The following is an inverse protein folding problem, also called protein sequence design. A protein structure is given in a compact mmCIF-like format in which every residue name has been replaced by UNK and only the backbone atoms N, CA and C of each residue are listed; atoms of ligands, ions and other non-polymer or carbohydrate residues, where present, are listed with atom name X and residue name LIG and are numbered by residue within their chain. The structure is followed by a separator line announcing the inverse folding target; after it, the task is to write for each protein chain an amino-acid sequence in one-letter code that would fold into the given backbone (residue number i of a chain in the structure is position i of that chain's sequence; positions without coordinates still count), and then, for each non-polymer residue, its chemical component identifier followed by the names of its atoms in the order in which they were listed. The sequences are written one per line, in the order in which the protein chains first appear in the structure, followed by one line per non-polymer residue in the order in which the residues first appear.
data_IF_706616984541
#
_entry.id   IF_706616984541
#
_cell.length_a   1.000
_cell.length_b   1.000
_cell.length_c   1.000
_cell.angle_alpha   90.00
_cell.angle_beta   90.00
_cell.angle_gamma   90.00
#
_symmetry.space_group_name_H-M   'P 1'
#
loop_
_entity.id
_entity.type
_entity.pdbx_description
1 polymer ?
#
# COMPACT_ATOMS: atom_id res chain seq x y z
N UNK A 1 42.78 -23.48 -14.51
CA UNK A 1 41.92 -22.91 -13.11
C UNK A 1 42.33 -23.28 -11.83
N UNK A 2 42.82 -22.67 -11.11
CA UNK A 2 43.54 -22.90 -9.77
C UNK A 2 41.52 -22.91 -8.92
N UNK A 3 41.83 -23.78 -8.18
CA UNK A 3 40.75 -24.51 -7.31
C UNK A 3 40.27 -23.05 -6.85
N UNK A 4 40.72 -21.54 -6.49
CA UNK A 4 40.18 -20.65 -5.83
C UNK A 4 39.31 -19.96 -6.45
N UNK A 5 39.69 -19.71 -7.96
CA UNK A 5 38.67 -19.15 -9.03
C UNK A 5 37.49 -20.02 -9.33
N UNK A 6 37.49 -20.92 -9.27
CA UNK A 6 36.18 -22.09 -8.67
C UNK A 6 35.67 -21.74 -8.19
N UNK A 7 36.10 -21.68 -7.24
CA UNK A 7 35.20 -21.70 -5.74
C UNK A 7 34.67 -20.20 -5.74
N UNK A 8 35.34 -19.19 -6.64
CA UNK A 8 34.90 -17.53 -6.64
C UNK A 8 33.68 -17.40 -7.57
N UNK A 9 34.05 -18.21 -8.63
CA UNK A 9 32.82 -18.30 -9.31
C UNK A 9 31.30 -19.06 -9.26
N UNK A 10 31.74 -19.86 -7.92
CA UNK A 10 30.65 -20.69 -7.64
C UNK A 10 30.48 -19.79 -5.91
N UNK A 11 30.29 -18.95 -5.45
CA UNK A 11 30.06 -18.27 -4.51
C UNK A 11 29.18 -17.19 -5.35
N UNK A 12 29.52 -16.61 -5.98
CA UNK A 12 28.62 -15.45 -7.55
C UNK A 12 27.80 -16.42 -7.58
N UNK A 13 27.96 -16.89 -8.12
CA UNK A 13 26.28 -17.73 -8.50
C UNK A 13 25.63 -17.87 -7.74
N UNK A 14 25.65 -18.38 -6.46
CA UNK A 14 25.33 -18.68 -5.23
C UNK A 14 24.33 -17.46 -4.55
N UNK A 15 25.35 -16.50 -5.09
CA UNK A 15 24.59 -14.85 -4.39
C UNK A 15 23.34 -14.32 -5.39
N UNK A 16 23.66 -14.78 -6.65
CA UNK A 16 23.22 -14.38 -7.49
C UNK A 16 21.39 -15.11 -7.71
N UNK A 17 21.52 -16.43 -7.31
CA UNK A 17 20.55 -17.01 -7.32
C UNK A 17 19.46 -17.02 -6.05
N UNK A 18 20.25 -16.05 -4.87
CA UNK A 18 18.91 -15.65 -3.78
C UNK A 18 18.50 -14.40 -4.01
N UNK A 19 19.00 -13.37 -4.46
CA UNK A 19 18.44 -12.20 -5.02
C UNK A 19 17.16 -12.19 -6.34
N UNK A 20 16.95 -13.23 -6.97
CA UNK A 20 16.21 -13.69 -8.19
C UNK A 20 14.82 -14.03 -7.42
N UNK A 21 14.52 -14.82 -6.51
CA UNK A 21 13.13 -15.30 -5.70
C UNK A 21 12.80 -14.01 -5.02
N UNK A 22 13.36 -13.37 -4.19
CA UNK A 22 12.67 -11.98 -3.51
C UNK A 22 12.36 -10.74 -4.87
N UNK A 23 13.02 -10.91 -5.85
CA UNK A 23 12.75 -9.35 -7.04
C UNK A 23 11.36 -10.32 -7.55
N UNK A 24 11.17 -11.28 -7.59
CA UNK A 24 10.44 -11.98 -8.86
C UNK A 24 8.62 -11.92 -7.86
N UNK A 25 9.09 -12.36 -6.43
CA UNK A 25 7.88 -11.71 -5.16
C UNK A 25 7.68 -11.03 -5.41
N UNK A 26 8.28 -9.75 -5.32
CA UNK A 26 7.99 -8.55 -4.99
C UNK A 26 7.43 -8.01 -6.07
N UNK A 27 8.04 -8.28 -7.18
CA UNK A 27 7.53 -7.49 -8.66
C UNK A 27 5.84 -7.64 -8.69
N UNK A 28 5.81 -9.27 -8.65
CA UNK A 28 3.83 -10.08 -8.23
C UNK A 28 3.23 -9.32 -7.50
N UNK A 29 3.56 -9.00 -5.96
CA UNK A 29 3.27 -8.29 -4.90
C UNK A 29 2.28 -6.73 -6.08
N UNK A 30 3.68 -5.96 -6.35
CA UNK A 30 3.24 -4.62 -6.98
C UNK A 30 2.67 -4.34 -7.81
N UNK A 31 2.88 -5.39 -8.95
CA UNK A 31 1.71 -5.45 -10.19
C UNK A 31 0.25 -5.82 -9.77
N UNK A 32 0.20 -6.64 -8.46
CA UNK A 32 -1.11 -6.89 -7.74
C UNK A 32 -1.96 -5.39 -7.11
N UNK A 33 -0.64 -4.80 -6.76
CA UNK A 33 -1.03 -3.20 -5.84
C UNK A 33 -1.55 -2.25 -6.89
N UNK A 34 -0.98 -2.42 -7.98
CA UNK A 34 -1.20 -1.10 -8.99
C UNK A 34 -2.26 -1.56 -9.51
N UNK A 35 -2.99 -2.59 -9.55
CA UNK A 35 -4.26 -2.74 -10.01
C UNK A 35 -5.51 -1.95 -8.75
N UNK A 36 -4.81 -2.77 -7.46
CA UNK A 36 -6.03 -2.03 -5.94
C UNK A 36 -5.75 -0.42 -6.11
N UNK A 37 -4.45 -0.31 -6.27
CA UNK A 37 -4.61 1.56 -6.36
C UNK A 37 -5.34 1.87 -7.24
N UNK A 38 -5.55 1.97 -8.48
CA UNK A 38 -6.34 2.23 -9.44
C UNK A 38 -7.98 1.97 -8.82
N UNK A 39 -8.18 1.22 -8.41
CA UNK A 39 -9.34 0.41 -8.13
C UNK A 39 -9.96 1.41 -6.81
N UNK A 40 -9.26 1.63 -5.68
CA UNK A 40 -9.29 2.34 -4.46
C UNK A 40 -9.63 3.75 -5.07
N UNK A 41 -8.51 4.60 -6.15
CA UNK A 41 -8.61 5.87 -6.46
C UNK A 41 -10.14 6.10 -7.23
N UNK A 42 -10.56 5.19 -8.13
CA UNK A 42 -11.84 4.95 -8.53
C UNK A 42 -12.62 5.35 -7.31
N UNK A 43 -12.85 4.43 -6.51
CA UNK A 43 -13.87 4.48 -5.44
C UNK A 43 -13.82 6.29 -4.62
N UNK A 44 -12.96 6.25 -4.37
CA UNK A 44 -12.87 8.08 -3.97
C UNK A 44 -13.03 8.98 -4.64
N UNK A 45 -12.89 8.65 -6.25
CA UNK A 45 -13.54 9.66 -6.65
C UNK A 45 -15.05 9.67 -7.31
N UNK A 46 -15.45 8.41 -7.10
CA UNK A 46 -16.57 8.40 -6.90
C UNK A 46 -17.45 8.58 -5.87
N UNK A 47 -16.66 8.74 -4.75
CA UNK A 47 -17.52 8.69 -2.92
C UNK A 47 -17.78 7.76 -2.89
N UNK A 48 -17.97 6.09 -3.10
CA UNK A 48 -17.99 4.83 -2.86
C UNK A 48 -17.58 4.37 -1.59
N UNK A 49 -18.24 5.17 -0.20
CA UNK A 49 -17.83 4.87 0.71
C UNK A 49 -17.83 3.12 1.11
N UNK A 50 -19.15 2.61 0.69
CA UNK A 50 -18.89 1.08 0.38
C UNK A 50 -18.25 0.53 0.29
N UNK A 51 -17.59 0.86 -0.93
CA UNK A 51 -16.58 0.04 -1.82
C UNK A 51 -14.92 0.28 -1.26
N UNK A 52 -14.96 1.47 -0.48
CA UNK A 52 -13.79 1.74 0.44
C UNK A 52 -13.75 1.33 1.61
N UNK A 53 -14.76 0.78 1.91
CA UNK A 53 -15.09 0.40 3.78
C UNK A 53 -14.32 -0.73 3.15
N UNK A 54 -15.05 -1.75 2.48
CA UNK A 54 -14.57 -3.31 1.82
C UNK A 54 -12.85 -3.19 1.81
N UNK A 55 -12.44 -2.29 1.55
CA UNK A 55 -11.24 -2.50 1.00
C UNK A 55 -10.05 -2.60 2.30
N UNK A 56 -10.87 -2.10 3.90
CA UNK A 56 -9.91 -2.17 4.75
C UNK A 56 -10.18 -3.67 5.55
N UNK A 57 -9.56 -4.50 6.01
CA UNK A 57 -8.77 -5.56 6.60
C UNK A 57 -9.94 -5.46 7.82
N UNK A 58 -10.29 -6.66 8.03
CA UNK A 58 -11.31 -7.12 9.20
C UNK A 58 -11.04 -6.60 10.38
N UNK A 59 -9.73 -6.49 10.80
CA UNK A 59 -9.59 -6.27 12.45
C UNK A 59 -9.74 -4.74 12.55
N UNK A 60 -9.50 -3.93 10.70
CA UNK A 60 -9.72 -2.42 11.26
C UNK A 60 -11.25 -1.80 11.26
N UNK A 61 -12.57 -2.93 9.76
CA UNK A 61 -14.09 -2.59 10.00
C UNK A 61 -14.26 -2.94 11.59
N UNK A 62 -13.98 -3.80 11.84
CA UNK A 62 -14.38 -4.32 13.52
C UNK A 62 -13.92 -3.26 14.25
N UNK A 63 -12.91 -2.55 14.23
CA UNK A 63 -12.03 -1.46 14.97
C UNK A 63 -12.36 0.04 15.21
N UNK A 64 -13.40 0.41 13.76
CA UNK A 64 -13.48 1.56 13.82
C UNK A 64 -14.73 1.88 12.84
N UNK A 65 -15.36 3.02 13.05
CA UNK A 65 -16.82 3.30 12.82
C UNK A 65 -16.24 3.92 11.31
N UNK A 66 -15.81 3.27 9.96
CA UNK A 66 -15.29 3.18 8.45
C UNK A 66 -15.96 4.09 8.14
N UNK A 67 -17.20 4.28 7.95
CA UNK A 67 -18.27 5.24 7.52
C UNK A 67 -18.38 6.42 7.68
N UNK A 68 -18.02 6.54 9.32
CA UNK A 68 -18.18 8.20 9.86
C UNK A 68 -16.45 8.73 9.38
N UNK A 69 -15.03 7.83 9.73
CA UNK A 69 -13.80 8.03 9.38
C UNK A 69 -14.05 8.81 7.75
N UNK A 70 -14.92 7.99 6.74
CA UNK A 70 -15.11 8.70 5.13
C UNK A 70 -15.63 9.57 5.05
N UNK A 71 -16.77 9.88 5.77
CA UNK A 71 -17.73 11.08 5.73
C UNK A 71 -16.26 12.44 6.26
N UNK A 72 -15.88 12.33 7.76
CA UNK A 72 -15.01 13.07 7.87
C UNK A 72 -13.79 13.31 7.00
N UNK A 73 -13.59 12.65 6.63
CA UNK A 73 -12.63 12.44 4.98
C UNK A 73 -12.85 13.64 4.29
N UNK A 74 -13.78 13.05 3.59
CA UNK A 74 -14.76 13.91 2.38
C UNK A 74 -15.01 15.01 3.13
N UNK A 75 -15.45 15.29 4.42
CA UNK A 75 -15.50 16.88 4.58
C UNK A 75 -14.33 17.67 5.13
N UNK A 76 -13.73 17.17 4.84
CA UNK A 76 -11.86 17.89 4.92
C UNK A 76 -11.53 18.18 3.77
N UNK A 77 -11.64 17.30 2.28
CA UNK A 77 -11.05 17.64 1.12
C UNK A 77 -11.93 19.09 0.63
N UNK A 78 -11.34 19.69 -0.21
CA UNK A 78 -12.02 21.08 -0.48
C UNK A 78 -12.54 20.35 -2.18
N UNK A 79 -13.53 20.01 -2.17
CA UNK A 79 -13.96 19.22 -3.15
C UNK A 79 -13.96 18.29 -3.72
N UNK A 80 -14.30 17.51 -5.11
CA UNK A 80 -14.49 16.39 -5.34
C UNK A 80 -12.82 15.56 -5.63
N UNK A 81 -12.32 14.72 -5.47
CA UNK A 81 -11.01 14.21 -5.94
C UNK A 81 -11.25 14.13 -7.27
N UNK A 82 -10.37 14.78 -8.06
CA UNK A 82 -10.68 14.26 -9.50
C UNK A 82 -9.88 13.48 -10.15
N UNK A 83 -8.50 13.26 -9.31
CA UNK A 83 -6.92 13.51 -10.84
C UNK A 83 -6.08 12.99 -9.64
N UNK A 84 -4.65 12.41 -10.08
CA UNK A 84 -3.53 12.43 -9.61
C UNK A 84 -2.33 12.72 -10.73
N UNK A 85 -1.07 13.16 -10.40
CA UNK A 85 -0.16 13.12 -11.23
C UNK A 85 0.18 11.99 -11.42
N UNK A 86 0.94 11.20 -10.36
CA UNK A 86 1.45 9.93 -10.16
C UNK A 86 1.33 9.02 -8.89
N UNK A 87 1.58 8.06 -9.43
CA UNK A 87 1.42 6.81 -7.69
C UNK A 87 2.60 6.06 -7.58
N UNK A 88 3.28 5.85 -6.83
CA UNK A 88 4.46 4.70 -6.20
C UNK A 88 4.14 3.56 -5.49
N UNK A 89 4.05 2.70 -5.63
CA UNK A 89 4.50 1.96 -4.82
C UNK A 89 5.60 1.12 -3.94
N UNK A 90 5.26 1.18 -2.53
CA UNK A 90 6.67 0.52 -1.73
C UNK A 90 6.48 -0.34 -1.07
N UNK A 91 7.48 -0.80 -0.85
CA UNK A 91 7.56 -2.24 0.07
C UNK A 91 8.32 -1.74 1.55
N UNK A 92 7.53 -1.84 2.53
CA UNK A 92 7.78 -1.19 4.10
C UNK A 92 8.19 -2.14 4.70
N UNK A 93 7.52 -3.73 4.97
CA UNK A 93 8.41 -4.78 5.80
C UNK A 93 7.59 -6.09 5.25
N UNK A 94 8.11 -7.39 5.66
CA UNK A 94 8.29 -8.60 5.58
C UNK A 94 8.16 -9.15 6.93
N UNK A 95 6.83 -10.21 7.06
CA UNK A 95 6.51 -10.56 8.26
C UNK A 95 6.98 -12.20 7.77
N UNK A 96 7.63 -12.72 8.65
CA UNK A 96 8.30 -14.37 8.16
C UNK A 96 7.72 -15.17 9.51
N UNK A 97 7.24 -16.45 9.18
CA UNK A 97 6.89 -17.13 10.33
C UNK A 97 7.62 -18.71 9.37
N UNK A 98 8.42 -19.59 10.36
CA UNK A 98 8.81 -20.63 9.68
C UNK A 98 9.35 -21.11 8.56
N UNK A 99 10.22 -19.72 8.09
CA UNK A 99 11.22 -19.37 7.23
C UNK A 99 10.21 -19.36 5.52
N UNK A 100 8.68 -18.99 5.60
CA UNK A 100 7.91 -18.79 5.00
C UNK A 100 7.28 -17.23 4.88
N UNK A 101 7.25 -16.30 3.87
CA UNK A 101 6.38 -14.81 4.36
C UNK A 101 5.01 -15.09 4.38
N UNK A 102 4.79 -14.52 5.68
CA UNK A 102 2.98 -14.83 6.47
C UNK A 102 2.76 -13.19 5.79
N UNK A 103 3.40 -12.35 5.99
CA UNK A 103 2.59 -10.98 5.25
C UNK A 103 3.32 -10.02 4.98
N UNK A 104 2.87 -9.27 4.20
CA UNK A 104 3.90 -7.80 3.62
C UNK A 104 2.90 -6.93 3.71
N UNK A 105 3.77 -5.56 4.42
CA UNK A 105 3.01 -4.77 4.34
C UNK A 105 3.31 -3.42 3.14
N UNK A 106 2.84 -2.69 2.57
CA UNK A 106 3.03 -2.55 1.19
C UNK A 106 2.51 -0.67 1.50
N UNK A 107 2.89 0.23 0.85
CA UNK A 107 2.39 1.63 0.92
C UNK A 107 1.91 1.83 -0.28
N UNK A 108 0.95 2.52 -0.98
CA UNK A 108 0.78 3.69 -1.66
C UNK A 108 0.26 4.38 -2.02
N UNK A 109 1.69 5.49 -2.44
CA UNK A 109 1.14 6.96 -2.16
C UNK A 109 1.32 7.54 -3.32
N UNK A 110 0.02 8.37 -3.71
CA UNK A 110 -0.53 9.23 -4.77
C UNK A 110 0.23 11.05 -4.71
N UNK A 111 0.43 11.12 -5.49
CA UNK A 111 1.25 12.58 -5.62
C UNK A 111 0.35 13.72 -6.47
N UNK A 112 0.18 14.89 -6.12
CA UNK A 112 -0.59 15.30 -7.12
C UNK A 112 -2.01 15.76 -7.12
N UNK A 113 -2.48 15.44 -5.83
CA UNK A 113 -4.05 15.25 -5.94
C UNK A 113 -4.68 16.42 -6.28
N UNK A 114 -5.53 16.09 -7.74
CA UNK A 114 -6.33 17.36 -7.39
C UNK A 114 -7.85 17.05 -7.73
N UNK A 115 -8.81 18.30 -6.41
CA UNK A 115 -10.01 18.13 -6.95
C UNK A 115 -10.88 19.27 -8.23
N UNK A 116 -11.99 19.07 -8.35
CA UNK A 116 -12.89 19.71 -9.18
C UNK A 116 -12.61 21.49 -9.16
N UNK A 117 -12.53 21.85 -8.25
CA UNK A 117 -12.46 23.19 -7.68
C UNK A 117 -10.94 23.88 -8.07
N UNK A 118 -9.78 22.79 -8.23
CA UNK A 118 -8.39 22.83 -8.50
C UNK A 118 -7.44 23.51 -7.37
N UNK A 119 -8.00 22.42 -5.92
CA UNK A 119 -7.22 22.43 -5.02
C UNK A 119 -6.20 21.13 -5.01
N UNK A 120 -5.04 21.29 -4.83
CA UNK A 120 -4.11 20.57 -5.02
C UNK A 120 -3.09 20.15 -4.07
N UNK A 121 -3.64 18.64 -3.68
CA UNK A 121 -2.86 18.40 -1.89
C UNK A 121 -1.81 17.42 -2.13
N UNK A 122 -0.68 17.80 -1.54
CA UNK A 122 0.73 17.27 -1.65
C UNK A 122 0.84 15.78 -2.14
N UNK A 123 0.14 14.69 -0.91
CA UNK A 123 -0.12 13.80 -0.95
C UNK A 123 -1.33 12.97 -0.36
N UNK A 124 -1.70 11.95 -1.07
CA UNK A 124 -2.91 10.39 -0.73
C UNK A 124 -1.58 9.65 -0.41
N UNK A 125 -2.26 8.78 0.59
CA UNK A 125 -1.31 7.68 0.63
C UNK A 125 -2.34 6.55 1.34
N UNK A 126 -2.28 5.09 1.34
CA UNK A 126 -2.80 4.40 2.16
C UNK A 126 -1.38 2.90 2.66
N UNK A 127 -1.74 2.29 3.15
CA UNK A 127 -0.92 1.13 3.79
C UNK A 127 -1.54 -0.12 3.73
N UNK A 128 -1.22 -1.46 3.20
CA UNK A 128 -1.95 -2.56 3.26
C UNK A 128 -1.11 -3.86 3.78
N UNK A 129 -1.69 -4.87 3.96
CA UNK A 129 -0.89 -6.16 4.45
C UNK A 129 -1.96 -6.81 3.23
N UNK A 130 -0.74 -7.49 2.29
CA UNK A 130 -0.68 -8.66 0.96
C UNK A 130 -0.06 -9.97 1.81
N UNK A 131 -0.72 -10.98 1.64
CA UNK A 131 -0.35 -12.53 1.90
C UNK A 131 -0.49 -13.26 2.95
N UNK A 132 -1.03 -13.75 3.95
CA UNK A 132 -1.17 -15.22 3.21
C UNK A 132 -2.93 -15.56 3.77
N UNK A 133 -3.52 -16.35 3.23
CA UNK A 133 -4.68 -17.28 3.14
C UNK A 133 -4.82 -17.76 5.24
N UNK A 134 -6.24 -16.55 5.37
CA UNK A 134 -6.89 -16.69 6.55
C UNK A 134 -6.47 -16.17 7.61
N UNK A 135 -5.79 -14.82 7.09
CA UNK A 135 -5.37 -13.78 8.20
C UNK A 135 -6.41 -12.60 7.82
N UNK A 136 -7.11 -12.22 9.26
CA UNK A 136 -8.07 -10.82 9.31
C UNK A 136 -7.36 -9.44 8.71
N UNK A 137 -6.01 -9.32 9.27
CA UNK A 137 -5.30 -8.19 8.77
C UNK A 137 -5.13 -8.25 7.59
N UNK A 138 -5.44 -8.84 6.30
CA UNK A 138 -5.59 -8.62 5.09
C UNK A 138 -6.37 -7.47 4.14
N UNK A 139 -5.50 -6.45 3.71
CA UNK A 139 -6.68 -4.94 3.35
C UNK A 139 -5.78 -4.21 3.87
N UNK A 140 -6.80 -3.15 3.16
CA UNK A 140 -5.87 -1.68 3.78
C UNK A 140 -6.30 -1.57 5.10
N UNK A 141 -5.18 -0.88 6.02
CA UNK A 141 -5.00 -0.72 7.44
C UNK A 141 -5.01 1.05 7.77
N UNK A 142 -4.33 1.29 7.15
CA UNK A 142 -4.18 2.92 7.02
C UNK A 142 -3.90 3.87 5.78
N UNK A 143 -4.65 5.47 5.62
CA UNK A 143 -5.21 5.72 5.06
C UNK A 143 -3.86 7.51 5.42
N UNK A 144 -3.73 8.05 4.77
CA UNK A 144 -3.56 9.75 5.33
C UNK A 144 -3.31 10.82 3.69
N UNK A 145 -4.26 11.46 3.89
CA UNK A 145 -4.17 12.96 3.65
C UNK A 145 -2.74 13.93 4.16
N UNK A 146 -2.53 14.70 3.03
CA UNK A 146 -1.01 15.53 3.24
C UNK A 146 -1.73 16.77 3.03
N UNK A 147 -0.90 18.01 3.02
CA UNK A 147 -1.29 19.34 3.13
C UNK A 147 -0.08 19.51 3.22
N UNK A 148 1.20 20.67 2.18
CA UNK A 148 2.26 21.57 3.59
C UNK A 148 2.60 21.02 4.63
N UNK A 149 3.23 19.81 4.51
CA UNK A 149 3.87 18.97 5.84
C UNK A 149 2.40 18.50 6.92
N UNK A 150 1.56 18.75 6.96
CA UNK A 150 0.63 18.27 7.50
C UNK A 150 -0.51 17.62 7.62
N UNK A 151 -1.08 16.31 8.68
CA UNK A 151 -1.69 15.47 8.21
C UNK A 151 -3.13 16.22 8.19
N UNK A 152 -3.87 16.13 7.38
CA UNK A 152 -5.22 16.55 7.19
C UNK A 152 -6.30 15.66 7.92
N UNK A 153 -5.92 14.16 7.34
CA UNK A 153 -6.90 13.26 7.97
C UNK A 153 -6.04 11.94 7.83
N UNK A 154 -6.66 10.96 8.68
CA UNK A 154 -5.85 10.02 9.02
C UNK A 154 -7.19 8.92 9.31
N UNK A 155 -7.50 7.48 8.52
CA UNK A 155 -7.98 6.42 8.72
C UNK A 155 -7.32 5.34 9.13
N UNK A 156 -7.75 4.73 10.18
CA UNK A 156 -7.36 3.35 10.56
C UNK A 156 -6.02 3.92 10.94
N UNK A 157 -5.15 2.03 11.09
CA UNK A 157 -3.96 2.51 11.52
C UNK A 157 -2.90 1.26 10.72
N UNK A 158 -1.86 1.50 11.31
CA UNK A 158 -0.99 0.07 11.08
C UNK A 158 -0.73 -0.23 12.29
N UNK A 159 -0.46 -1.83 12.27
CA UNK A 159 0.14 -2.33 13.79
C UNK A 159 1.09 -2.78 13.96
N UNK A 160 1.92 -2.51 14.82
CA UNK A 160 3.49 -2.75 15.35
C UNK A 160 3.69 -3.94 16.02
#
# INVERSE_FOLDING_TARGET
MTKKLLCMVMVLLFTLSISGCHFMQYSKLKRKESKNAKEFFNYLKDEDIDGLVDMFSDDIRDSFDLEECWEEFFDVVDGDIESYDRYHVTYLEQFIDDGKITRCLLKVEFSGVTTDEGVEYDSLEYQTYVVHSDDDQLGLCKIRLRDDDEFLSVIGRSQF
#
